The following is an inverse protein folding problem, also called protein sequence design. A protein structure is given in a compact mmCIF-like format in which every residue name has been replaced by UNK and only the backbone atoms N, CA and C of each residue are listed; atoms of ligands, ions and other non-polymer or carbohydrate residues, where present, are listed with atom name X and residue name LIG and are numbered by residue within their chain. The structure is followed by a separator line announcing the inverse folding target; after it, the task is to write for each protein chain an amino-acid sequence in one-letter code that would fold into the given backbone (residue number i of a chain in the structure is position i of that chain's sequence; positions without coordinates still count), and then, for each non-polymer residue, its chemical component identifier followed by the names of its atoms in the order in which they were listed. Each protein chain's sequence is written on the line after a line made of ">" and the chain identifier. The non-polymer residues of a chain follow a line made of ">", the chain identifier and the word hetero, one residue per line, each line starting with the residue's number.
data_IF_144158147495
#
_entry.id   IF_144158147495
#
_cell.length_a   1.000
_cell.length_b   1.000
_cell.length_c   1.000
_cell.angle_alpha   90.00
_cell.angle_beta   90.00
_cell.angle_gamma   90.00
#
_symmetry.space_group_name_H-M   'P 1'
#
loop_
_entity.id
_entity.type
_entity.pdbx_description
1 polymer ?
#
# COMPACT_ATOMS: atom_id res chain seq x y z
N UNK A 1 -76.92 -35.09 30.40
CA UNK A 1 -76.47 -35.61 29.97
C UNK A 1 -76.63 -36.48 29.14
N UNK A 2 -75.27 -36.04 27.94
CA UNK A 2 -75.22 -37.42 26.76
C UNK A 2 -73.68 -36.79 26.33
N UNK A 3 -73.21 -37.14 25.95
CA UNK A 3 -71.14 -37.20 25.36
C UNK A 3 -71.78 -36.54 24.06
N UNK A 4 -69.99 -35.68 23.96
CA UNK A 4 -69.89 -35.09 22.91
C UNK A 4 -69.26 -36.25 22.04
N UNK A 5 -69.48 -37.17 20.93
CA UNK A 5 -68.71 -37.67 20.28
C UNK A 5 -67.86 -37.07 19.65
N UNK A 6 -65.95 -37.18 20.03
CA UNK A 6 -65.02 -36.67 19.48
C UNK A 6 -65.11 -36.60 18.32
N UNK A 7 -65.43 -36.84 16.64
CA UNK A 7 -64.89 -36.77 15.66
C UNK A 7 -63.61 -36.72 15.15
N UNK A 8 -62.49 -37.41 15.34
CA UNK A 8 -61.20 -37.37 14.57
C UNK A 8 -61.69 -37.49 13.46
N UNK A 9 -61.41 -36.06 12.69
CA UNK A 9 -60.60 -36.15 11.16
C UNK A 9 -59.37 -35.57 11.03
N UNK A 10 -59.04 -36.99 10.64
CA UNK A 10 -57.59 -37.26 9.89
C UNK A 10 -57.10 -36.06 8.93
N UNK A 11 -56.89 -35.11 8.83
CA UNK A 11 -56.26 -34.52 8.00
C UNK A 11 -54.73 -34.87 7.47
N UNK A 12 -55.22 -35.35 6.01
CA UNK A 12 -53.94 -36.04 5.35
C UNK A 12 -52.82 -34.91 5.21
N UNK A 13 -51.56 -34.59 5.71
CA UNK A 13 -50.19 -34.49 5.44
C UNK A 13 -49.94 -34.49 4.11
N UNK A 14 -50.13 -33.97 3.19
CA UNK A 14 -49.49 -33.42 1.80
C UNK A 14 -48.42 -33.36 2.07
N UNK A 15 -47.32 -33.81 1.92
CA UNK A 15 -46.26 -33.51 2.20
C UNK A 15 -45.57 -33.00 0.47
N UNK A 16 -45.74 -31.90 0.12
CA UNK A 16 -45.21 -31.30 -0.96
C UNK A 16 -43.92 -31.02 -0.96
N UNK A 17 -42.47 -31.91 -1.21
CA UNK A 17 -41.46 -31.56 -1.00
C UNK A 17 -41.19 -30.42 -2.64
N UNK A 18 -41.20 -29.20 -1.54
CA UNK A 18 -40.50 -28.21 -2.51
C UNK A 18 -39.18 -28.28 -2.25
N UNK A 19 -38.55 -28.64 -2.57
CA UNK A 19 -36.55 -28.23 -3.13
C UNK A 19 -36.49 -27.02 -2.71
N UNK A 20 -36.27 -26.44 -1.84
CA UNK A 20 -35.56 -24.94 -2.41
C UNK A 20 -34.11 -25.43 -2.68
N UNK A 21 -34.79 -24.63 -4.37
CA UNK A 21 -33.42 -24.65 -5.05
C UNK A 21 -33.21 -23.22 -4.66
N UNK A 22 -32.21 -23.25 -4.29
CA UNK A 22 -31.54 -22.29 -3.66
C UNK A 22 -30.55 -21.81 -5.33
N UNK A 23 -31.31 -20.79 -5.73
CA UNK A 23 -30.11 -20.31 -7.12
C UNK A 23 -28.65 -20.81 -6.92
N UNK A 24 -28.14 -20.75 -7.32
CA UNK A 24 -26.34 -20.96 -7.19
C UNK A 24 -26.44 -19.74 -7.07
N UNK A 25 -25.87 -19.22 -6.06
CA UNK A 25 -25.75 -17.47 -5.47
C UNK A 25 -25.20 -17.08 -6.72
N UNK A 26 -25.35 -16.43 -7.89
CA UNK A 26 -24.58 -15.56 -8.78
C UNK A 26 -23.56 -15.49 -8.27
N UNK A 27 -22.21 -15.85 -8.67
CA UNK A 27 -21.02 -15.52 -8.31
C UNK A 27 -20.68 -14.35 -8.75
N UNK A 28 -20.51 -13.35 -7.62
CA UNK A 28 -20.25 -11.90 -8.00
C UNK A 28 -19.41 -12.11 -8.84
N UNK A 29 -19.61 -11.10 -10.35
CA UNK A 29 -18.87 -10.76 -11.11
C UNK A 29 -17.43 -10.37 -10.84
N UNK A 30 -16.34 -10.99 -11.27
CA UNK A 30 -15.02 -10.32 -10.54
C UNK A 30 -14.79 -8.68 -11.41
N UNK A 31 -14.40 -8.05 -10.05
CA UNK A 31 -14.36 -6.66 -10.06
C UNK A 31 -12.21 -6.10 -9.64
N UNK A 32 -12.34 -5.27 -10.75
CA UNK A 32 -10.91 -5.05 -10.47
C UNK A 32 -10.74 -4.14 -8.56
N UNK A 33 -9.76 -4.10 -8.36
CA UNK A 33 -9.37 -3.82 -7.03
C UNK A 33 -8.06 -2.95 -7.42
N UNK A 34 -7.69 -1.81 -7.46
CA UNK A 34 -6.47 -1.14 -7.63
C UNK A 34 -6.08 0.04 -6.48
N UNK A 35 -4.57 -0.63 -6.29
CA UNK A 35 -3.82 -0.11 -5.05
C UNK A 35 -3.35 1.19 -5.02
N UNK A 36 -2.87 1.53 -4.39
CA UNK A 36 -2.37 3.35 -3.98
C UNK A 36 -0.81 3.27 -4.40
N UNK A 37 -0.55 3.91 -5.59
CA UNK A 37 0.79 3.94 -6.03
C UNK A 37 2.01 4.72 -4.45
N UNK A 38 3.00 4.57 -4.56
CA UNK A 38 4.19 5.25 -3.69
C UNK A 38 5.15 6.13 -4.30
N UNK A 39 5.30 7.20 -3.80
CA UNK A 39 6.12 8.15 -4.49
C UNK A 39 7.55 7.99 -3.42
N UNK A 40 8.93 7.89 -4.47
CA UNK A 40 9.82 8.14 -3.62
C UNK A 40 10.90 8.96 -3.91
N UNK A 41 11.50 9.88 -2.67
CA UNK A 41 12.45 10.69 -2.92
C UNK A 41 13.40 10.73 -3.87
N UNK A 42 13.46 11.70 -4.80
CA UNK A 42 14.93 11.80 -5.53
C UNK A 42 15.74 12.14 -5.18
N UNK A 43 16.97 12.10 -5.14
CA UNK A 43 18.44 12.52 -4.41
C UNK A 43 18.57 14.43 -5.35
N UNK A 44 19.44 14.77 -4.44
CA UNK A 44 19.70 15.83 -4.98
C UNK A 44 20.13 15.64 -6.53
N UNK A 45 20.06 16.58 -7.77
CA UNK A 45 20.65 16.33 -9.23
C UNK A 45 20.14 15.09 -9.82
N UNK A 46 19.33 13.93 -9.01
CA UNK A 46 19.17 12.93 -9.80
C UNK A 46 17.32 12.80 -9.96
N UNK A 47 16.97 11.41 -9.92
CA UNK A 47 15.46 10.88 -9.94
C UNK A 47 15.05 9.97 -8.72
N UNK A 48 13.69 10.51 -8.62
CA UNK A 48 12.68 9.92 -7.71
C UNK A 48 12.03 8.92 -8.29
N UNK A 49 11.11 8.31 -7.89
CA UNK A 49 10.41 7.35 -8.47
C UNK A 49 9.16 6.83 -7.88
N UNK A 50 7.72 6.69 -8.77
CA UNK A 50 6.43 6.26 -8.55
C UNK A 50 6.39 4.72 -8.92
N UNK A 51 5.82 4.15 -7.95
CA UNK A 51 5.76 2.75 -8.28
C UNK A 51 3.89 2.46 -9.18
N UNK A 52 4.40 1.38 -10.14
CA UNK A 52 2.94 1.30 -10.62
C UNK A 52 2.38 0.31 -9.19
N UNK A 53 0.89 1.09 -10.16
CA UNK A 53 -0.29 0.45 -8.81
C UNK A 53 -0.44 -1.07 -8.79
N UNK A 54 -0.67 -1.82 -8.04
CA UNK A 54 -1.10 -3.20 -7.73
C UNK A 54 -2.73 -2.92 -8.25
N UNK A 55 -2.59 -4.18 -9.00
CA UNK A 55 -4.14 -4.22 -9.13
C UNK A 55 -4.09 -5.89 -9.46
N UNK A 56 -5.72 -6.26 -9.05
CA UNK A 56 -5.95 -7.78 -8.96
C UNK A 56 -7.52 -7.64 -9.31
N UNK A 57 -7.75 -8.83 -9.97
CA UNK A 57 -9.49 -9.21 -9.70
C UNK A 57 -10.34 -9.77 -8.69
N UNK A 58 -11.11 -9.57 -7.98
CA UNK A 58 -11.44 -10.07 -7.01
C UNK A 58 -11.73 -11.41 -6.45
N UNK A 59 -11.41 -12.13 -7.42
CA UNK A 59 -11.97 -13.64 -7.52
C UNK A 59 -10.20 -14.24 -7.38
N UNK A 60 -9.49 -13.01 -7.85
CA UNK A 60 -8.02 -13.68 -7.36
C UNK A 60 -7.55 -14.87 -8.99
N UNK A 61 -8.31 -15.01 -9.75
CA UNK A 61 -7.79 -16.15 -10.48
C UNK A 61 -8.27 -15.32 -12.03
N UNK A 62 -8.90 -14.37 -12.39
CA UNK A 62 -9.13 -13.33 -13.41
C UNK A 62 -7.72 -12.61 -13.48
N UNK A 63 -7.19 -12.67 -14.84
CA UNK A 63 -6.22 -12.05 -14.94
C UNK A 63 -6.97 -10.32 -15.51
N UNK A 64 -6.26 -9.21 -14.30
CA UNK A 64 -6.95 -7.64 -14.95
C UNK A 64 -5.73 -7.17 -16.34
N UNK A 65 -7.05 -6.58 -16.80
CA UNK A 65 -6.20 -5.90 -17.88
C UNK A 65 -5.75 -4.70 -17.72
N UNK A 66 -5.06 -3.57 -17.69
CA UNK A 66 -4.49 -2.52 -16.90
C UNK A 66 -3.87 -1.29 -17.74
N UNK A 67 -4.34 -0.21 -17.60
CA UNK A 67 -4.10 1.36 -18.44
C UNK A 67 -3.42 2.18 -17.15
N UNK A 68 -2.19 2.37 -17.28
CA UNK A 68 -1.33 3.38 -16.39
C UNK A 68 -1.04 4.43 -16.88
N UNK A 69 -1.54 5.43 -16.44
CA UNK A 69 -0.89 6.71 -17.16
C UNK A 69 -0.46 7.83 -15.77
N UNK A 70 0.69 8.37 -15.97
CA UNK A 70 1.31 9.53 -15.18
C UNK A 70 1.61 10.44 -15.95
N UNK A 71 0.82 11.68 -15.58
CA UNK A 71 1.25 12.95 -15.97
C UNK A 71 2.24 13.61 -14.94
N UNK A 72 3.14 14.38 -15.64
CA UNK A 72 4.05 15.27 -14.38
C UNK A 72 2.93 16.49 -14.44
N UNK A 73 2.07 17.27 -14.05
CA UNK A 73 1.40 18.15 -13.87
C UNK A 73 2.19 19.52 -13.47
N UNK A 74 3.71 20.02 -13.77
CA UNK A 74 4.25 21.03 -13.83
C UNK A 74 4.54 20.66 -15.31
N UNK A 75 4.90 20.17 -15.83
CA UNK A 75 5.60 20.06 -17.41
C UNK A 75 4.38 19.36 -18.79
N UNK A 76 3.40 18.99 -17.62
CA UNK A 76 2.84 18.54 -19.01
C UNK A 76 3.22 16.73 -19.45
N UNK A 77 4.25 16.39 -19.24
CA UNK A 77 4.64 14.78 -19.65
C UNK A 77 4.21 14.03 -19.04
N UNK A 78 3.81 13.32 -20.32
CA UNK A 78 3.05 11.70 -19.70
C UNK A 78 3.71 11.00 -20.15
N UNK A 79 3.72 9.61 -19.23
CA UNK A 79 3.85 8.60 -19.60
C UNK A 79 2.47 7.29 -19.35
N UNK A 80 2.59 6.57 -20.72
CA UNK A 80 1.67 5.36 -20.34
C UNK A 80 1.98 3.93 -20.47
N UNK A 81 1.44 3.02 -19.49
CA UNK A 81 1.73 1.47 -19.67
C UNK A 81 0.72 1.14 -19.78
N UNK A 82 1.02 0.05 -20.51
CA UNK A 82 -0.73 -1.32 -20.54
C UNK A 82 0.15 -2.73 -20.19
N UNK A 83 -0.68 -3.81 -19.22
CA UNK A 83 -0.54 -4.68 -19.07
C UNK A 83 -1.25 -5.82 -18.58
N UNK A 84 -1.69 -6.86 -18.26
CA UNK A 84 -2.52 -7.94 -18.13
C UNK A 84 -1.93 -8.71 -17.34
N UNK A 85 -2.95 -9.75 -16.15
CA UNK A 85 -2.28 -10.20 -15.24
C UNK A 85 -1.30 -9.55 -13.97
N UNK A 86 -1.17 -10.33 -12.73
CA UNK A 86 -0.34 -9.80 -11.98
C UNK A 86 1.03 -9.27 -11.79
N UNK A 87 1.27 -8.78 -12.66
CA UNK A 87 2.54 -8.77 -12.99
C UNK A 87 2.53 -6.67 -13.03
N UNK A 88 3.41 -6.39 -11.68
CA UNK A 88 3.82 -4.80 -11.80
C UNK A 88 5.53 -4.98 -10.70
N UNK A 89 5.91 -5.97 -10.76
CA UNK A 89 7.48 -5.86 -10.27
C UNK A 89 8.57 -5.15 -11.27
N UNK A 90 8.10 -4.71 -12.20
CA UNK A 90 9.40 -3.84 -12.89
C UNK A 90 9.06 -2.54 -13.76
N UNK A 91 7.25 -2.08 -13.53
CA UNK A 91 7.61 -0.57 -13.75
C UNK A 91 7.51 0.46 -12.71
N UNK A 92 8.35 0.47 -12.24
CA UNK A 92 8.87 1.38 -11.13
C UNK A 92 9.42 3.15 -12.28
N UNK A 93 8.56 3.68 -12.85
CA UNK A 93 9.49 4.28 -13.35
C UNK A 93 10.05 5.71 -12.60
N UNK A 94 11.19 5.99 -13.03
CA UNK A 94 12.15 7.06 -12.94
C UNK A 94 11.79 8.60 -13.38
N UNK A 95 11.58 9.44 -11.93
CA UNK A 95 10.84 10.34 -12.82
C UNK A 95 11.79 11.73 -11.64
N UNK A 96 11.92 12.98 -12.32
CA UNK A 96 12.50 14.07 -11.20
C UNK A 96 11.02 14.39 -10.19
N UNK A 97 11.86 15.37 -9.55
CA UNK A 97 11.32 15.72 -8.10
C UNK A 97 9.63 16.36 -8.90
N UNK A 98 8.49 15.97 -8.45
CA UNK A 98 7.43 16.93 -9.16
C UNK A 98 6.73 16.40 -8.38
N UNK A 99 5.11 16.75 -8.99
CA UNK A 99 4.29 16.86 -8.29
C UNK A 99 3.42 16.13 -9.58
N UNK A 100 2.70 14.86 -9.63
CA UNK A 100 2.18 13.87 -10.49
C UNK A 100 0.96 13.71 -10.52
N UNK A 101 -0.20 13.01 -11.84
CA UNK A 101 -1.33 12.78 -11.41
C UNK A 101 -0.96 11.17 -12.23
N UNK A 102 -1.33 10.43 -11.28
CA UNK A 102 -1.60 9.07 -11.87
C UNK A 102 -2.93 8.12 -11.55
N UNK A 103 -3.16 8.04 -13.56
CA UNK A 103 -4.48 7.77 -13.11
C UNK A 103 -4.51 6.24 -14.06
N UNK A 104 -4.87 5.15 -13.20
CA UNK A 104 -5.42 3.79 -13.61
C UNK A 104 -6.60 3.08 -14.20
N UNK A 105 -6.64 2.65 -15.36
CA UNK A 105 -8.05 2.13 -15.51
C UNK A 105 -7.63 0.70 -15.62
N UNK A 106 -8.07 -0.20 -14.95
CA UNK A 106 -8.48 -1.81 -14.64
C UNK A 106 -9.62 -2.11 -15.42
N UNK A 107 -9.85 -3.55 -15.97
CA UNK A 107 -10.79 -4.25 -16.28
C UNK A 107 -10.69 -5.86 -15.62
N UNK A 108 -12.02 -6.66 -15.30
CA UNK A 108 -12.03 -8.01 -14.93
C UNK A 108 -13.29 -8.53 -15.71
N UNK A 109 -13.08 -9.18 -16.39
CA UNK A 109 -14.38 -9.38 -17.49
C UNK A 109 -14.86 -8.22 -17.87
N UNK A 110 -16.04 -8.06 -18.24
CA UNK A 110 -16.72 -6.87 -18.72
C UNK A 110 -16.76 -5.44 -17.32
N UNK A 111 -16.44 -5.78 -16.02
CA UNK A 111 -16.26 -4.91 -14.91
C UNK A 111 -15.15 -3.97 -15.18
N UNK A 112 -15.15 -2.78 -14.72
CA UNK A 112 -14.26 -1.77 -15.19
C UNK A 112 -13.90 -1.06 -14.04
N UNK A 113 -13.04 -0.56 -13.39
CA UNK A 113 -12.72 0.73 -12.24
C UNK A 113 -11.54 1.80 -12.72
N UNK A 114 -11.98 2.69 -12.00
CA UNK A 114 -10.46 3.52 -12.32
C UNK A 114 -10.16 4.22 -11.23
N UNK A 115 -8.61 4.85 -10.53
CA UNK A 115 -8.20 5.06 -9.51
C UNK A 115 -7.45 6.34 -10.27
N UNK A 116 -7.75 7.81 -9.47
CA UNK A 116 -6.57 8.86 -9.99
C UNK A 116 -5.81 9.39 -8.66
N UNK A 117 -4.83 9.20 -8.18
CA UNK A 117 -4.25 9.92 -7.62
C UNK A 117 -3.08 11.05 -7.87
N UNK A 118 -2.83 11.63 -6.72
CA UNK A 118 -1.51 12.88 -7.21
C UNK A 118 -0.49 12.98 -6.65
N UNK A 119 0.59 12.05 -6.40
CA UNK A 119 1.64 11.99 -5.86
C UNK A 119 2.65 12.75 -6.17
N UNK A 120 3.61 12.89 -5.31
CA UNK A 120 4.67 13.91 -4.84
C UNK A 120 6.40 13.30 -4.81
N UNK A 121 6.42 13.70 -5.54
CA UNK A 121 8.01 13.11 -5.84
C UNK A 121 8.92 14.46 -5.15
N UNK A 122 9.50 14.28 -3.59
CA UNK A 122 9.98 15.34 -3.10
C UNK A 122 11.37 15.21 -3.76
N UNK A 123 12.66 16.57 -3.42
CA UNK A 123 13.67 16.30 -3.68
C UNK A 123 14.55 16.03 -2.11
N UNK A 124 15.53 15.47 -2.44
CA UNK A 124 16.09 14.78 -0.89
C UNK A 124 17.23 16.39 -0.60
N UNK A 125 17.08 16.74 0.20
CA UNK A 125 18.53 18.16 0.70
C UNK A 125 18.91 17.33 1.82
N UNK A 126 20.12 18.20 1.89
CA UNK A 126 21.30 17.61 3.17
C UNK A 126 19.93 18.11 4.59
N UNK A 127 19.25 18.80 4.50
CA UNK A 127 18.59 19.49 6.04
C UNK A 127 17.32 18.21 6.09
N UNK A 128 17.22 17.43 5.09
CA UNK A 128 16.12 16.02 5.55
C UNK A 128 16.76 14.69 4.99
N UNK A 129 18.21 14.79 4.82
CA UNK A 129 19.09 13.27 4.99
C UNK A 129 20.00 12.88 5.58
N UNK A 130 20.67 11.59 6.28
CA UNK A 130 21.21 11.64 7.02
C UNK A 130 22.85 11.16 6.45
N UNK A 131 23.82 11.75 6.72
CA UNK A 131 24.97 11.23 6.18
C UNK A 131 25.66 10.63 6.79
N UNK A 132 26.86 9.96 6.26
CA UNK A 132 27.45 8.71 7.11
C UNK A 132 28.36 9.16 8.50
N UNK A 133 28.89 10.71 8.41
CA UNK A 133 29.67 11.21 9.48
C UNK A 133 28.76 11.74 10.67
N UNK A 134 27.02 11.90 10.09
CA UNK A 134 26.03 12.18 11.19
C UNK A 134 25.66 10.75 11.64
N UNK A 135 25.50 9.62 11.35
CA UNK A 135 25.00 8.08 11.72
C UNK A 135 26.34 8.05 12.87
N UNK A 136 27.38 7.52 12.42
CA UNK A 136 28.41 7.47 13.11
C UNK A 136 28.58 8.18 14.28
N UNK A 137 28.26 9.12 14.82
CA UNK A 137 27.94 10.21 15.94
C UNK A 137 27.01 9.22 17.22
N UNK A 138 26.05 8.57 16.36
CA UNK A 138 24.94 7.74 17.02
C UNK A 138 25.43 6.57 18.21
N UNK A 139 25.05 6.88 19.75
CA UNK A 139 25.23 5.80 19.93
C UNK A 139 24.33 5.16 21.02
N UNK A 140 24.46 3.60 21.14
CA UNK A 140 23.42 3.30 22.66
C UNK A 140 22.93 3.92 23.37
N UNK A 141 21.63 3.87 23.80
CA UNK A 141 21.21 4.81 24.88
C UNK A 141 20.86 6.33 24.93
N UNK A 142 21.38 6.85 23.69
CA UNK A 142 20.95 8.14 22.88
C UNK A 142 19.56 8.41 23.39
N UNK A 143 19.28 9.29 23.51
CA UNK A 143 17.07 9.90 23.38
C UNK A 143 16.91 10.30 21.79
N UNK A 144 16.04 10.36 21.47
CA UNK A 144 15.45 10.73 20.49
C UNK A 144 15.65 12.46 20.02
N UNK A 145 15.81 13.16 21.41
CA UNK A 145 16.26 14.75 21.02
C UNK A 145 17.73 14.63 21.10
N UNK A 146 18.49 13.74 21.49
CA UNK A 146 19.97 13.80 21.12
C UNK A 146 20.41 13.62 19.96
N UNK A 147 19.57 12.47 19.59
CA UNK A 147 19.67 12.02 17.96
C UNK A 147 19.24 13.20 17.07
N UNK A 148 18.54 13.84 17.14
CA UNK A 148 17.59 14.58 16.41
C UNK A 148 18.88 16.10 16.37
N UNK A 149 19.53 16.28 17.43
CA UNK A 149 20.78 17.40 17.35
C UNK A 149 21.42 16.93 16.62
N UNK A 150 21.80 15.47 16.42
CA UNK A 150 23.35 15.13 15.42
C UNK A 150 23.07 15.23 14.12
N UNK A 151 21.49 14.73 13.84
CA UNK A 151 20.77 14.60 12.31
C UNK A 151 20.74 16.00 11.52
N UNK A 152 19.70 16.86 12.64
CA UNK A 152 19.37 18.09 12.23
C UNK A 152 17.99 17.77 11.77
N UNK A 153 17.43 16.70 12.37
CA UNK A 153 15.66 16.58 11.78
C UNK A 153 15.51 15.14 12.80
N UNK A 154 14.40 15.12 13.03
CA UNK A 154 13.68 14.22 13.62
C UNK A 154 13.22 12.73 12.95
N UNK A 155 13.72 12.58 11.76
CA UNK A 155 13.11 11.28 11.33
C UNK A 155 11.55 11.14 10.65
N UNK A 156 11.41 10.11 10.20
CA UNK A 156 10.04 9.49 9.67
C UNK A 156 9.93 9.04 10.63
N UNK A 157 8.29 8.54 11.51
CA UNK A 157 8.21 7.45 12.28
C UNK A 157 7.71 6.33 11.39
N UNK A 158 8.08 5.12 11.54
CA UNK A 158 8.15 4.01 11.70
C UNK A 158 7.10 2.98 12.63
N UNK A 159 7.20 1.66 12.35
CA UNK A 159 6.56 1.27 13.36
C UNK A 159 6.89 1.41 14.92
N UNK A 160 5.45 1.34 15.67
CA UNK A 160 6.21 1.02 17.06
C UNK A 160 5.18 -0.29 17.56
N UNK A 161 5.78 -0.90 18.07
CA UNK A 161 5.42 -2.22 19.03
C UNK A 161 6.09 -2.10 20.67
N UNK A 162 4.80 -2.11 21.29
CA UNK A 162 5.43 -2.28 23.01
C UNK A 162 5.90 -0.53 23.25
N UNK A 163 7.62 -1.45 24.08
CA UNK A 163 8.16 -0.31 24.00
C UNK A 163 9.57 0.26 23.17
N UNK A 164 9.34 -0.40 21.94
CA UNK A 164 10.07 -0.21 20.80
C UNK A 164 9.12 0.90 19.68
N UNK A 165 10.22 1.34 19.35
CA UNK A 165 9.90 3.26 17.95
C UNK A 165 10.75 2.77 17.34
N UNK A 166 10.26 3.17 15.84
CA UNK A 166 11.24 2.85 15.14
C UNK A 166 11.08 4.38 13.99
N UNK A 167 12.68 4.46 13.89
CA UNK A 167 13.07 6.10 13.15
C UNK A 167 13.56 5.68 11.36
N UNK A 168 12.61 6.51 10.69
CA UNK A 168 13.46 6.07 9.54
C UNK A 168 14.09 7.43 9.02
N UNK A 169 15.74 7.31 8.66
CA UNK A 169 16.19 8.45 7.62
C UNK A 169 16.63 8.22 6.31
N UNK A 170 16.17 8.99 5.56
CA UNK A 170 16.25 8.93 4.14
C UNK A 170 17.81 9.46 4.46
N UNK A 171 19.06 8.72 3.19
CA UNK A 171 20.06 8.80 2.62
C UNK A 171 20.01 9.82 1.41
N UNK A 172 20.97 10.86 1.08
CA UNK A 172 21.07 11.15 -0.35
C UNK A 172 20.66 10.07 -1.33
N UNK A 173 21.63 9.12 -1.47
CA UNK A 173 20.69 8.08 -2.35
C UNK A 173 19.37 7.55 -2.62
N UNK A 174 19.18 7.23 -3.52
CA UNK A 174 17.57 6.46 -3.97
C UNK A 174 17.40 5.38 -3.35
N UNK A 175 16.33 5.23 -2.63
CA UNK A 175 15.89 4.50 -2.13
C UNK A 175 16.67 3.73 -0.72
N UNK A 176 17.59 4.25 -0.42
CA UNK A 176 18.60 4.51 0.82
C UNK A 176 17.82 5.14 1.91
N UNK A 177 18.27 4.25 3.08
CA UNK A 177 18.06 4.89 4.51
C UNK A 177 18.57 4.71 5.54
N UNK A 178 18.87 5.24 6.36
CA UNK A 178 19.25 4.30 8.29
C UNK A 178 17.95 4.31 8.77
N UNK A 179 18.07 3.54 9.65
CA UNK A 179 17.16 2.91 10.59
C UNK A 179 17.90 3.41 11.80
N UNK A 180 17.01 3.64 12.93
CA UNK A 180 16.80 3.61 14.15
C UNK A 180 15.72 3.23 15.46
N UNK A 181 16.28 2.34 16.00
CA UNK A 181 15.35 1.50 16.92
C UNK A 181 15.74 2.11 18.14
N UNK A 182 14.15 2.59 19.17
CA UNK A 182 14.39 3.00 20.11
C UNK A 182 13.79 1.99 21.37
N UNK A 183 14.30 1.68 22.35
CA UNK A 183 13.61 0.77 23.33
C UNK A 183 13.61 1.90 24.76
N UNK A 184 12.18 1.92 25.10
CA UNK A 184 11.79 2.83 26.36
C UNK A 184 12.36 4.45 25.87
N UNK A 185 12.89 4.43 24.58
CA UNK A 185 13.12 6.31 24.23
C UNK A 185 14.57 6.15 23.97
N UNK A 186 14.92 4.85 24.04
CA UNK A 186 16.40 5.36 24.02
C UNK A 186 16.85 4.13 22.81
N UNK A 187 18.24 4.61 22.06
CA UNK A 187 18.61 4.19 21.35
C UNK A 187 19.47 2.68 21.48
N UNK A 188 18.42 1.64 20.26
CA UNK A 188 18.51 0.30 21.35
C UNK A 188 19.42 -0.51 20.19
N UNK A 189 18.96 0.10 18.68
CA UNK A 189 19.82 -0.94 17.29
C UNK A 189 19.66 0.37 16.50
N UNK A 190 20.71 0.49 15.54
CA UNK A 190 21.12 1.54 14.32
C UNK A 190 21.59 0.34 12.99
N UNK A 191 21.28 0.86 11.87
CA UNK A 191 21.56 0.23 11.06
C UNK A 191 21.65 1.23 10.01
N UNK A 192 22.49 0.78 9.00
CA UNK A 192 22.86 1.59 7.61
C UNK A 192 22.42 0.82 6.28
N UNK A 193 21.60 1.18 5.50
CA UNK A 193 20.79 0.23 4.86
C UNK A 193 19.83 -0.67 4.89
N UNK A 194 19.74 -0.80 6.31
CA UNK A 194 18.79 -1.97 7.07
C UNK A 194 19.61 -3.51 7.03
N UNK A 195 20.69 -3.14 6.61
CA UNK A 195 21.84 -4.28 7.08
C UNK A 195 22.57 -3.94 8.67
N UNK A 196 22.83 -4.86 9.59
CA UNK A 196 23.17 -4.69 10.69
C UNK A 196 24.59 -4.72 11.19
N UNK A 197 25.41 -3.26 10.94
CA UNK A 197 27.06 -3.57 11.62
C UNK A 197 26.85 -4.13 13.13
#
# INVERSE_FOLDING_TARGET
>A
MRSRLVTLVAVPVLALGGTVVTAPGASAAPHPIIRTVRAFAAPAGGLGGITAPWVSCSDYTTDPAVRWTLTNLGTGTTRHWHWSGDDDRTRFPRVPAGHYRSRTVATCGTARATRTQEPVVRQKTLRTTMSRAEFDRIRHGMSTRQVTRIVGYPGKTGVTSGAMAWRYYDRMAFLKQAEIRYRHGRVDALWWNGESD
#
